data_IF_426283479635
#
_entry.id   IF_426283479635
#
_cell.length_a   1.000
_cell.length_b   1.000
_cell.length_c   1.000
_cell.angle_alpha   90.00
_cell.angle_beta   90.00
_cell.angle_gamma   90.00
#
_symmetry.space_group_name_H-M   'P 1'
#
loop_
_entity.id
_entity.type
_entity.pdbx_description
1 polymer ?
#
# COMPACT_ATOMS: atom_id res chain seq x y z
N UNK A 1 29.64 -12.29 7.14
CA UNK A 1 28.79 -11.55 6.44
C UNK A 1 28.15 -12.25 5.56
N UNK A 2 27.31 -13.54 6.37
CA UNK A 2 26.47 -13.93 4.93
C UNK A 2 25.50 -13.94 4.21
N UNK A 3 25.53 -14.00 2.90
CA UNK A 3 25.30 -12.97 1.73
C UNK A 3 23.77 -13.32 2.56
N UNK A 4 22.09 -12.71 2.05
CA UNK A 4 20.91 -12.90 2.24
C UNK A 4 20.33 -13.20 1.15
N UNK A 5 20.60 -14.88 0.59
CA UNK A 5 20.29 -15.31 -0.40
C UNK A 5 18.98 -15.94 0.03
N UNK A 6 17.83 -15.61 -1.00
CA UNK A 6 16.27 -15.94 -0.55
C UNK A 6 16.44 -17.58 -1.07
N UNK A 7 15.82 -18.08 -0.66
CA UNK A 7 15.67 -19.57 -1.15
C UNK A 7 14.65 -19.57 -1.98
N UNK A 8 14.11 -20.04 -2.92
CA UNK A 8 12.86 -20.35 -3.63
C UNK A 8 11.76 -20.85 -3.10
N UNK A 9 10.25 -20.35 -3.00
CA UNK A 9 8.88 -20.62 -2.26
C UNK A 9 9.12 -22.30 -2.45
N UNK A 10 9.12 -22.58 -3.89
CA UNK A 10 9.00 -24.49 -4.54
C UNK A 10 9.75 -24.97 -3.73
N UNK A 11 11.19 -24.50 -3.81
CA UNK A 11 12.39 -25.31 -2.96
C UNK A 11 11.87 -25.69 -1.33
N UNK A 12 11.53 -24.45 -0.75
CA UNK A 12 11.02 -24.56 0.99
C UNK A 12 9.54 -25.48 1.25
N UNK A 13 8.95 -25.49 -0.23
CA UNK A 13 7.78 -25.90 -0.12
C UNK A 13 8.07 -27.56 -0.34
N UNK A 14 9.02 -28.09 -1.27
CA UNK A 14 9.41 -29.34 -0.74
C UNK A 14 10.28 -29.96 -0.05
N UNK A 15 11.13 -29.26 0.31
CA UNK A 15 11.89 -29.55 1.91
C UNK A 15 10.95 -29.79 2.86
N UNK A 16 10.21 -28.54 3.62
CA UNK A 16 9.31 -28.92 4.21
C UNK A 16 7.94 -29.43 4.68
N UNK A 17 7.53 -29.76 3.22
CA UNK A 17 6.26 -30.42 2.95
C UNK A 17 4.93 -29.21 3.64
N UNK A 18 5.53 -28.15 3.27
CA UNK A 18 4.28 -27.28 3.43
C UNK A 18 3.34 -27.30 2.47
N UNK A 19 2.29 -27.23 3.43
CA UNK A 19 0.96 -26.75 2.39
C UNK A 19 0.62 -25.37 2.64
N UNK A 20 -0.50 -24.66 1.32
CA UNK A 20 -0.09 -23.34 1.28
C UNK A 20 -0.69 -22.54 2.15
N UNK A 21 -1.59 -23.29 3.03
CA UNK A 21 -1.83 -21.80 4.57
C UNK A 21 -0.40 -22.04 5.48
N UNK A 22 0.32 -23.05 5.82
CA UNK A 22 1.36 -23.42 6.12
C UNK A 22 2.50 -22.29 6.08
N UNK A 23 3.14 -21.84 4.55
CA UNK A 23 3.82 -21.25 4.15
C UNK A 23 3.06 -19.83 4.43
N UNK A 24 1.87 -19.61 3.99
CA UNK A 24 1.18 -17.84 3.58
C UNK A 24 1.83 -17.49 4.83
N UNK A 25 1.51 -18.09 6.37
CA UNK A 25 2.05 -18.11 7.38
C UNK A 25 3.37 -17.30 7.59
N UNK A 26 4.42 -18.21 7.39
CA UNK A 26 5.41 -17.89 7.30
C UNK A 26 6.08 -16.86 6.37
N UNK A 27 5.69 -17.19 5.24
CA UNK A 27 6.25 -16.06 4.67
C UNK A 27 5.39 -15.26 3.43
N UNK A 28 5.95 -14.05 3.02
CA UNK A 28 4.73 -13.28 1.90
C UNK A 28 5.17 -13.56 0.63
N UNK A 29 6.57 -13.90 0.21
CA UNK A 29 6.71 -14.60 -0.76
C UNK A 29 8.07 -15.39 -1.25
N UNK A 30 9.20 -15.38 -1.31
CA UNK A 30 10.58 -15.99 -0.71
C UNK A 30 11.29 -15.28 0.30
N UNK A 31 10.67 -14.73 0.74
CA UNK A 31 10.83 -13.58 2.13
C UNK A 31 10.47 -13.93 3.25
N UNK A 32 10.95 -15.03 4.42
CA UNK A 32 10.21 -14.68 5.72
C UNK A 32 9.37 -13.59 6.15
N UNK A 33 7.91 -13.67 6.60
CA UNK A 33 7.43 -12.61 7.90
C UNK A 33 8.18 -11.96 8.54
N UNK A 34 8.87 -12.87 9.74
CA UNK A 34 9.49 -12.50 10.20
C UNK A 34 10.71 -11.61 10.00
N UNK A 35 11.38 -11.65 8.69
CA UNK A 35 12.13 -10.92 8.48
C UNK A 35 11.83 -9.54 7.99
N UNK A 36 10.29 -9.77 7.24
CA UNK A 36 10.12 -8.28 6.54
C UNK A 36 9.84 -6.87 7.62
N UNK A 37 8.99 -8.18 9.24
CA UNK A 37 8.68 -7.73 10.01
C UNK A 37 9.90 -6.77 10.65
N UNK A 38 11.66 -7.23 10.94
CA UNK A 38 12.57 -7.01 11.61
C UNK A 38 12.93 -5.68 10.82
N UNK A 39 12.76 -5.89 9.25
CA UNK A 39 13.28 -4.69 8.66
C UNK A 39 12.52 -3.50 8.89
N UNK A 40 11.44 -3.66 8.89
CA UNK A 40 10.48 -2.38 8.91
C UNK A 40 9.95 -2.07 10.53
N UNK A 41 11.07 -2.46 11.47
CA UNK A 41 10.80 -2.12 13.04
C UNK A 41 10.30 -3.00 13.54
N UNK A 42 9.21 -3.29 13.13
CA UNK A 42 8.08 -4.53 14.28
C UNK A 42 8.70 -5.16 14.82
N UNK A 43 8.34 -5.31 16.09
CA UNK A 43 8.58 -6.68 17.10
C UNK A 43 8.08 -8.09 15.94
N UNK A 44 9.68 -8.96 16.34
CA UNK A 44 9.52 -10.12 14.94
C UNK A 44 8.30 -11.23 15.85
N UNK A 45 7.77 -11.28 17.02
CA UNK A 45 6.94 -12.35 17.65
C UNK A 45 5.77 -11.47 17.89
N UNK A 46 4.32 -11.82 17.67
CA UNK A 46 3.19 -11.46 17.74
C UNK A 46 1.94 -10.86 16.77
N UNK A 47 0.74 -10.92 16.73
CA UNK A 47 0.14 -10.96 15.82
C UNK A 47 -0.34 -9.33 15.58
N UNK A 48 0.46 -8.80 15.91
CA UNK A 48 0.61 -6.82 15.87
C UNK A 48 1.00 -6.39 14.12
N UNK A 49 -0.40 -7.39 13.71
CA UNK A 49 -0.30 -6.44 12.38
C UNK A 49 -1.03 -5.64 11.97
N UNK A 50 -1.55 -4.98 13.33
CA UNK A 50 -1.97 -3.68 13.08
C UNK A 50 -1.49 -2.44 13.69
N UNK A 51 -1.09 -1.37 12.73
CA UNK A 51 -0.76 -0.28 12.37
C UNK A 51 -2.61 0.22 11.87
N UNK A 52 -3.14 0.58 13.35
CA UNK A 52 -4.57 0.80 13.00
C UNK A 52 -4.79 2.22 12.23
N UNK A 53 -4.82 1.54 11.04
CA UNK A 53 -5.11 2.88 10.23
C UNK A 53 -6.03 3.99 10.22
N UNK A 54 -5.97 4.81 10.77
CA UNK A 54 -7.10 5.68 11.12
C UNK A 54 -8.37 5.62 11.04
N UNK A 55 -8.99 4.84 11.12
CA UNK A 55 -10.72 4.75 10.96
C UNK A 55 -11.51 5.07 9.36
N UNK A 56 -10.85 6.86 9.71
CA UNK A 56 -11.56 7.44 8.69
C UNK A 56 -10.84 7.48 7.07
N UNK A 57 -11.98 7.01 6.61
CA UNK A 57 -11.89 6.58 5.13
C UNK A 57 -11.94 8.49 4.30
N UNK A 58 -10.49 8.64 3.86
CA UNK A 58 -10.31 10.32 3.47
C UNK A 58 -10.98 10.54 2.34
N UNK A 59 -11.74 11.40 2.51
CA UNK A 59 -12.87 12.37 1.37
C UNK A 59 -12.53 11.93 0.23
N UNK A 60 -13.29 11.07 -0.21
CA UNK A 60 -12.90 11.31 -2.17
C UNK A 60 -13.02 12.73 -2.65
N UNK A 61 -13.13 13.75 -2.55
CA UNK A 61 -12.88 14.88 -3.50
C UNK A 61 -11.04 15.15 -3.09
N UNK A 62 -10.25 15.06 -1.76
CA UNK A 62 -9.13 15.03 -1.56
C UNK A 62 -8.08 13.55 -1.93
N UNK A 63 -8.73 12.70 -1.82
CA UNK A 63 -8.06 11.60 -2.65
C UNK A 63 -7.92 11.81 -4.13
N UNK A 64 -8.81 12.35 -4.82
CA UNK A 64 -8.77 12.82 -5.95
C UNK A 64 -7.92 13.62 -6.28
N UNK A 65 -7.60 14.33 -5.80
CA UNK A 65 -6.20 15.57 -5.66
C UNK A 65 -4.94 14.79 -5.70
N UNK A 66 -4.57 13.98 -4.92
CA UNK A 66 -3.46 12.82 -5.03
C UNK A 66 -3.39 12.15 -6.46
N UNK A 67 -2.12 12.46 -6.77
CA UNK A 67 -2.04 11.71 -8.53
C UNK A 67 -3.28 11.38 -9.26
N UNK A 68 -4.01 12.78 -9.55
CA UNK A 68 -5.05 12.75 -10.30
C UNK A 68 -5.39 11.67 -11.36
N UNK A 69 -4.66 11.37 -12.28
CA UNK A 69 -4.78 10.20 -13.39
C UNK A 69 -4.77 8.62 -13.20
N UNK A 70 -4.67 8.50 -11.85
CA UNK A 70 -4.84 6.83 -11.37
C UNK A 70 -6.05 6.54 -11.46
N UNK A 71 -7.16 7.26 -10.73
CA UNK A 71 -8.44 6.94 -11.28
C UNK A 71 -9.03 6.26 -12.38
N UNK A 72 -8.91 7.07 -13.07
CA UNK A 72 -8.66 6.86 -14.89
C UNK A 72 -8.61 6.28 -15.04
N UNK A 73 -6.65 5.73 -14.81
CA UNK A 73 -6.67 4.39 -15.46
C UNK A 73 -7.01 3.14 -14.82
N UNK A 74 -7.22 3.19 -13.67
CA UNK A 74 -8.26 1.92 -13.18
C UNK A 74 -9.08 1.75 -13.81
N UNK A 75 -9.89 2.90 -13.86
CA UNK A 75 -11.14 2.31 -14.16
C UNK A 75 -11.20 1.83 -16.41
N UNK A 76 -10.15 2.14 -16.75
CA UNK A 76 -9.81 1.57 -18.30
C UNK A 76 -9.51 0.32 -18.26
N UNK A 77 -8.67 -0.05 -16.63
CA UNK A 77 -7.87 -1.52 -16.90
C UNK A 77 -9.34 -1.95 -15.96
N UNK A 78 -9.94 -2.12 -15.35
CA UNK A 78 -11.90 -2.29 -15.28
C UNK A 78 -11.99 -2.72 -16.04
N UNK A 79 -12.33 -1.69 -17.19
CA UNK A 79 -13.35 -2.14 -18.55
C UNK A 79 -12.51 -3.00 -19.72
N UNK A 80 -11.24 -2.56 -19.52
CA UNK A 80 -10.48 -3.47 -20.24
C UNK A 80 -10.94 -5.06 -19.93
N UNK A 81 -10.69 -5.43 -18.51
CA UNK A 81 -10.98 -6.39 -18.19
C UNK A 81 -12.43 -7.19 -18.34
N UNK A 82 -13.48 -6.37 -18.62
CA UNK A 82 -14.53 -6.23 -19.31
C UNK A 82 -14.89 -6.69 -20.49
N UNK A 83 -14.18 -6.43 -21.43
CA UNK A 83 -14.41 -6.72 -23.01
C UNK A 83 -13.69 -7.55 -23.34
N UNK A 84 -13.86 -8.76 -23.99
CA UNK A 84 -13.30 -10.08 -24.37
C UNK A 84 -12.70 -9.80 -25.49
N UNK A 85 -12.86 -9.05 -26.32
CA UNK A 85 -12.51 -8.88 -27.35
C UNK A 85 -11.24 -7.98 -27.49
N UNK A 86 -10.86 -7.07 -26.88
CA UNK A 86 -9.37 -6.50 -26.89
C UNK A 86 -8.38 -7.63 -27.06
N UNK A 87 -7.44 -7.50 -27.91
CA UNK A 87 -6.24 -8.75 -27.78
C UNK A 87 -5.26 -8.59 -27.21
N UNK A 88 -5.24 -7.31 -26.82
CA UNK A 88 -4.20 -6.65 -25.86
C UNK A 88 -4.69 -7.01 -24.23
N UNK A 89 -3.95 -8.02 -23.39
CA UNK A 89 -4.21 -8.41 -22.28
C UNK A 89 -3.87 -6.79 -21.44
N UNK A 90 -4.36 -6.34 -20.08
CA UNK A 90 -3.70 -5.63 -19.80
C UNK A 90 -2.38 -6.08 -18.88
N UNK A 91 -1.19 -5.59 -18.72
CA UNK A 91 -0.19 -5.79 -18.35
C UNK A 91 -0.07 -5.90 -16.86
N UNK A 92 -0.18 -7.12 -16.05
CA UNK A 92 -0.44 -7.50 -14.81
C UNK A 92 0.89 -6.40 -13.45
N UNK A 93 1.90 -6.16 -14.18
CA UNK A 93 2.70 -5.11 -13.64
C UNK A 93 2.05 -3.20 -13.23
N UNK A 94 1.55 -2.75 -14.57
CA UNK A 94 0.06 -2.18 -14.75
C UNK A 94 -0.94 -2.11 -13.74
N UNK A 95 -1.60 -3.12 -14.01
CA UNK A 95 -2.36 -3.31 -12.77
C UNK A 95 -2.23 -3.18 -11.16
N UNK A 96 -1.10 -4.19 -10.92
CA UNK A 96 -0.60 -3.90 -9.53
C UNK A 96 0.37 -2.55 -9.30
N UNK A 97 0.92 -1.67 -9.65
CA UNK A 97 1.06 -0.37 -9.71
C UNK A 97 -0.04 0.02 -9.61
N UNK A 98 -1.15 0.27 -10.63
CA UNK A 98 -2.53 1.19 -10.20
C UNK A 98 -2.76 1.01 -8.90
N UNK A 99 -2.90 0.00 -8.05
CA UNK A 99 -3.54 -0.67 -6.78
C UNK A 99 -2.50 -0.18 -5.82
N UNK A 100 -1.13 -0.19 -6.20
CA UNK A 100 -0.13 0.22 -5.25
C UNK A 100 -0.46 1.59 -4.87
N UNK A 101 -0.38 2.24 -6.03
CA UNK A 101 -0.65 3.77 -6.17
C UNK A 101 -2.03 4.27 -5.44
N UNK A 102 -3.22 3.50 -5.65
CA UNK A 102 -4.52 3.52 -4.81
C UNK A 102 -4.10 3.51 -3.54
N UNK A 103 -3.17 2.00 -2.89
CA UNK A 103 -3.43 2.36 -1.47
C UNK A 103 -2.15 3.11 -0.95
N UNK A 104 -1.33 3.86 -1.69
CA UNK A 104 -0.59 4.97 -1.11
C UNK A 104 -1.10 5.94 -1.03
N UNK A 105 -2.32 6.18 -1.86
CA UNK A 105 -2.97 7.43 -1.50
C UNK A 105 -3.99 7.31 -0.32
N UNK A 106 -4.29 6.45 0.53
CA UNK A 106 -5.16 6.60 1.12
C UNK A 106 -4.03 6.45 2.67
N UNK A 107 -3.56 5.96 2.17
CA UNK A 107 -2.26 5.99 3.73
C UNK A 107 -1.85 7.26 3.75
N UNK A 108 -0.91 7.68 2.39
CA UNK A 108 -0.36 9.22 2.29
C UNK A 108 -1.42 10.55 3.02
N UNK A 109 -2.35 10.42 3.15
CA UNK A 109 -3.82 11.19 3.31
C UNK A 109 -3.55 10.90 4.70
N UNK A 110 -3.88 9.60 5.27
CA UNK A 110 -3.75 9.40 6.89
C UNK A 110 -2.48 9.95 7.69
N UNK A 111 -1.80 9.93 7.50
CA UNK A 111 -0.33 10.23 7.78
C UNK A 111 -0.11 11.03 7.87
N UNK A 112 -0.13 12.10 6.24
CA UNK A 112 -0.31 13.49 6.80
C UNK A 112 -0.53 14.17 7.51
N UNK A 113 -1.99 13.64 8.18
CA UNK A 113 -2.36 14.94 9.55
C UNK A 113 -1.74 14.67 10.11
N UNK A 114 -0.59 13.26 10.85
CA UNK A 114 0.60 13.60 11.85
C UNK A 114 1.47 14.32 11.28
N UNK A 115 1.88 14.68 10.16
CA UNK A 115 3.22 14.90 9.54
C UNK A 115 3.05 16.87 9.81
N UNK A 116 1.50 17.40 9.38
CA UNK A 116 0.95 18.48 9.38
C UNK A 116 1.05 19.13 10.75
N UNK A 117 0.94 17.84 11.97
CA UNK A 117 1.21 18.26 13.64
C UNK A 117 2.00 18.67 13.99
N UNK A 118 3.16 17.65 13.29
CA UNK A 118 4.47 17.55 13.95
C UNK A 118 5.76 18.48 13.25
N UNK A 119 5.38 18.90 12.02
CA UNK A 119 5.67 19.86 10.79
C UNK A 119 4.84 21.13 10.43
N UNK A 120 4.25 21.81 11.09
CA UNK A 120 3.69 22.92 10.07
C UNK A 120 4.26 23.69 9.17
N UNK A 121 5.85 23.99 9.30
CA UNK A 121 6.33 24.51 8.21
C UNK A 121 6.58 23.63 6.82
N UNK A 122 6.49 22.39 7.03
CA UNK A 122 6.99 21.54 6.07
C UNK A 122 5.86 22.37 4.59
N UNK A 123 6.45 22.13 3.32
CA UNK A 123 5.69 22.55 2.31
C UNK A 123 4.94 21.08 1.74
N UNK A 124 3.68 20.92 2.29
CA UNK A 124 3.29 19.64 1.68
C UNK A 124 2.37 20.18 0.70
N UNK A 125 2.38 20.62 -0.22
CA UNK A 125 1.90 21.48 -1.46
C UNK A 125 0.71 22.18 -1.34
N UNK A 126 -0.22 22.45 -2.30
CA UNK A 126 -1.39 22.87 -2.57
C UNK A 126 -2.48 22.16 -1.19
N UNK A 127 -2.18 21.16 -1.06
CA UNK A 127 -3.15 20.13 0.21
C UNK A 127 -3.33 21.14 1.29
N UNK A 128 -2.37 21.89 1.45
CA UNK A 128 -2.76 22.82 3.33
C UNK A 128 -3.49 23.37 2.78
N UNK A 129 -3.70 24.36 2.10
CA UNK A 129 -4.91 25.25 1.34
C UNK A 129 -6.07 24.60 1.40
N UNK A 130 -6.13 22.93 1.11
CA UNK A 130 -7.57 22.49 1.50
C UNK A 130 -8.11 22.33 2.33
N UNK A 131 -7.14 21.73 3.44
CA UNK A 131 -7.41 20.88 4.52
C UNK A 131 -7.04 22.10 5.50
N UNK A 132 -6.67 23.62 5.88
CA UNK A 132 -6.85 24.22 7.03
C UNK A 132 -7.34 25.26 6.66
N UNK A 133 -8.38 25.17 5.92
CA UNK A 133 -9.84 26.40 5.78
C UNK A 133 -10.92 26.28 6.95
N UNK A 134 -11.29 24.78 6.97
CA UNK A 134 -12.51 24.28 8.12
C UNK A 134 -11.91 24.13 9.18
N UNK A 135 -10.38 24.37 9.69
CA UNK A 135 -9.92 24.16 10.52
C UNK A 135 -9.74 25.61 11.76
N UNK A 136 -9.06 26.76 10.72
CA UNK A 136 -8.46 28.17 10.80
C UNK A 136 -10.04 29.14 11.03
N UNK A 137 -11.06 28.58 10.84
CA UNK A 137 -12.45 29.35 10.99
C UNK A 137 -13.48 28.66 12.29
N UNK A 138 -13.07 27.87 12.94
CA UNK A 138 -13.64 27.70 14.24
C UNK A 138 -12.57 28.33 16.05
N UNK A 139 -12.41 29.50 15.57
CA UNK A 139 -12.45 30.67 16.79
C UNK A 139 -12.41 31.97 16.86
#
# INVERSE_FOLDING_TARGET
MAGNVCANVDQIRRQGRWNNTTINGAYLADLPRKLVRSMAGFPTYGRFLYLAHAALKPPTSLRKKLFPGIGERHDRLAAKELSPGDPIQPIDAENAFVQVIMMFRKTFIQDSVLMMELHPCYPFGNIQSSLIQPICHSK
#
